data_IF_889759276932
#
_entry.id   IF_889759276932
#
_cell.length_a   1.000
_cell.length_b   1.000
_cell.length_c   1.000
_cell.angle_alpha   90.00
_cell.angle_beta   90.00
_cell.angle_gamma   90.00
#
_symmetry.space_group_name_H-M   'P 1'
#
loop_
_entity.id
_entity.type
_entity.pdbx_description
1 polymer ?
#
# COMPACT_ATOMS: atom_id res chain seq x y z
N UNK A 1 -1.50 24.15 17.61
CA UNK A 1 -1.48 25.01 16.77
C UNK A 1 -1.55 24.42 15.74
N UNK A 2 -2.92 25.56 15.18
CA UNK A 2 -3.36 25.14 13.61
C UNK A 2 -3.42 26.31 12.62
N UNK A 3 -3.74 26.47 11.31
CA UNK A 3 -3.98 27.40 10.38
C UNK A 3 -5.11 27.20 9.82
N UNK A 4 -5.35 28.78 9.11
CA UNK A 4 -6.31 28.77 8.09
C UNK A 4 -6.12 28.80 6.57
N UNK A 5 -6.56 28.53 6.10
CA UNK A 5 -6.76 28.61 4.35
C UNK A 5 -6.01 29.54 3.51
N UNK A 6 -5.78 30.87 4.09
CA UNK A 6 -5.00 32.12 3.61
C UNK A 6 -3.85 32.55 4.54
N UNK A 7 -3.32 31.50 5.35
CA UNK A 7 -2.11 31.13 5.98
C UNK A 7 -1.29 30.63 5.56
N UNK A 8 0.04 30.63 5.58
CA UNK A 8 1.37 29.68 5.53
C UNK A 8 1.54 28.78 5.93
N UNK A 9 1.31 27.39 5.92
CA UNK A 9 1.45 26.22 6.61
C UNK A 9 3.12 26.16 7.18
N UNK A 10 4.38 26.85 6.36
CA UNK A 10 5.59 26.24 6.09
C UNK A 10 5.90 27.13 7.13
N UNK A 11 5.75 28.72 7.21
CA UNK A 11 5.73 29.81 8.09
C UNK A 11 5.85 29.07 9.81
N UNK A 12 4.14 28.55 9.95
CA UNK A 12 4.12 28.24 11.03
C UNK A 12 5.05 26.92 11.30
N UNK A 13 4.80 25.97 10.57
CA UNK A 13 6.31 24.99 11.08
C UNK A 13 7.17 25.47 11.38
N UNK A 14 8.36 26.77 10.70
CA UNK A 14 9.42 27.70 10.99
C UNK A 14 9.31 28.06 12.34
N UNK A 15 7.98 28.50 12.49
CA UNK A 15 7.81 29.41 14.09
C UNK A 15 7.76 28.17 15.44
N UNK A 16 7.10 27.18 15.20
CA UNK A 16 7.17 26.13 16.17
C UNK A 16 8.63 25.59 16.12
N UNK A 17 9.41 25.10 14.88
CA UNK A 17 10.88 24.70 15.59
C UNK A 17 11.64 25.93 15.83
N UNK A 18 11.39 27.05 16.01
CA UNK A 18 11.88 28.30 16.06
C UNK A 18 11.66 28.03 17.88
N UNK A 19 10.91 28.24 18.59
CA UNK A 19 10.10 28.28 19.65
C UNK A 19 10.46 26.71 20.58
N UNK A 20 11.02 25.78 19.75
CA UNK A 20 11.64 24.41 20.61
C UNK A 20 12.97 24.91 20.60
N UNK A 21 13.58 25.60 19.98
CA UNK A 21 15.31 25.46 19.85
C UNK A 21 15.44 24.66 18.99
N UNK A 22 14.55 24.12 17.71
CA UNK A 22 15.43 23.36 16.77
C UNK A 22 15.54 23.86 15.21
N UNK A 23 15.22 25.63 15.07
CA UNK A 23 15.10 26.23 13.93
C UNK A 23 16.78 26.02 13.18
N UNK A 24 17.98 25.61 13.64
CA UNK A 24 19.33 25.02 13.21
C UNK A 24 20.07 23.89 13.15
N UNK A 25 19.17 23.09 13.46
CA UNK A 25 19.70 21.50 14.11
C UNK A 25 19.54 20.99 12.31
N UNK A 26 19.34 19.69 12.49
CA UNK A 26 19.09 18.48 11.42
C UNK A 26 17.60 18.29 11.55
N UNK A 27 16.77 18.27 10.38
CA UNK A 27 15.72 17.65 10.10
C UNK A 27 15.53 16.96 9.61
N UNK A 28 14.76 15.84 10.04
CA UNK A 28 14.40 15.15 9.30
C UNK A 28 12.91 15.20 8.38
N UNK A 29 12.96 14.92 7.05
CA UNK A 29 11.66 15.04 6.40
C UNK A 29 11.35 13.67 5.68
N UNK A 30 10.14 12.78 5.99
CA UNK A 30 9.53 11.87 5.63
C UNK A 30 9.54 11.03 4.31
N UNK A 31 9.60 10.43 3.89
CA UNK A 31 10.10 10.47 2.29
C UNK A 31 8.26 10.28 1.52
N UNK A 32 7.66 10.00 1.93
CA UNK A 32 6.44 10.13 1.55
C UNK A 32 5.38 11.91 1.66
N UNK A 33 6.09 12.63 1.94
CA UNK A 33 5.82 13.87 2.38
C UNK A 33 6.19 14.40 0.61
N UNK A 34 5.08 14.95 0.12
CA UNK A 34 5.39 15.34 -1.34
C UNK A 34 6.18 16.82 -1.43
N UNK A 35 7.27 16.73 -2.42
CA UNK A 35 8.77 17.64 -2.31
C UNK A 35 7.95 18.84 -2.52
N UNK A 36 6.59 19.39 -2.84
CA UNK A 36 6.53 21.01 -2.58
C UNK A 36 6.58 21.38 -1.01
N UNK A 37 5.98 20.13 -0.06
CA UNK A 37 6.06 20.78 1.24
C UNK A 37 7.13 20.78 1.98
N UNK A 38 7.97 19.56 1.51
CA UNK A 38 9.37 19.64 1.94
C UNK A 38 10.10 20.66 1.87
N UNK A 39 10.07 21.30 0.65
CA UNK A 39 10.58 21.98 0.19
C UNK A 39 10.03 23.94 0.57
N UNK A 40 9.13 23.90 0.91
CA UNK A 40 8.14 24.72 1.35
C UNK A 40 8.94 24.80 2.94
N UNK A 41 9.14 23.76 3.89
CA UNK A 41 9.39 23.96 4.60
C UNK A 41 10.73 24.34 5.07
N UNK A 42 11.67 23.71 4.15
CA UNK A 42 13.37 24.14 3.89
C UNK A 42 13.38 25.80 3.68
N UNK A 43 12.66 26.06 2.78
CA UNK A 43 12.57 27.59 2.63
C UNK A 43 12.48 28.50 3.50
N UNK A 44 11.48 27.55 4.58
CA UNK A 44 11.05 28.34 6.08
C UNK A 44 12.22 28.43 6.80
N UNK A 45 13.11 27.77 6.49
CA UNK A 45 14.08 27.40 7.64
C UNK A 45 15.48 27.29 7.09
N UNK A 46 15.81 28.17 6.19
CA UNK A 46 16.99 28.33 5.61
C UNK A 46 18.64 27.91 6.31
N UNK A 47 17.96 27.84 7.79
CA UNK A 47 19.43 27.39 8.74
C UNK A 47 19.62 26.03 8.99
N UNK A 48 18.44 25.41 8.84
CA UNK A 48 18.37 23.96 9.30
C UNK A 48 19.01 23.00 7.56
N UNK A 49 19.34 22.08 8.55
CA UNK A 49 20.01 21.16 7.19
C UNK A 49 18.40 19.97 7.28
N UNK A 50 17.97 20.15 6.34
CA UNK A 50 17.05 19.08 5.93
C UNK A 50 17.49 17.80 5.16
N UNK A 51 16.97 17.13 5.91
CA UNK A 51 17.75 15.45 5.25
C UNK A 51 16.61 14.06 5.69
N UNK A 52 16.49 12.90 5.15
CA UNK A 52 15.73 11.65 4.41
C UNK A 52 15.66 11.23 6.02
N UNK A 53 14.28 11.68 6.52
CA UNK A 53 13.68 10.85 7.83
C UNK A 53 13.85 9.04 7.94
N UNK A 54 13.97 8.45 6.60
CA UNK A 54 13.93 7.47 6.67
C UNK A 54 14.66 6.16 7.60
N UNK A 55 15.76 6.70 8.30
CA UNK A 55 16.89 5.46 8.71
C UNK A 55 15.63 5.37 10.38
N UNK A 56 15.08 6.96 10.71
CA UNK A 56 14.01 6.76 11.95
C UNK A 56 13.14 6.01 11.49
N UNK A 57 12.26 6.46 10.55
CA UNK A 57 10.74 5.81 10.18
C UNK A 57 10.90 4.71 9.78
N UNK A 58 11.60 4.34 9.22
CA UNK A 58 12.19 2.43 8.94
C UNK A 58 12.50 2.03 10.16
N UNK A 59 13.27 2.72 11.45
CA UNK A 59 13.81 1.96 12.71
C UNK A 59 12.59 1.70 13.61
N UNK A 60 12.08 2.75 13.31
CA UNK A 60 10.55 2.34 14.09
C UNK A 60 9.57 1.31 13.63
N UNK A 61 9.36 1.29 12.14
CA UNK A 61 8.01 0.62 11.91
C UNK A 61 8.55 -0.81 11.08
N UNK A 62 10.00 -1.50 11.20
CA UNK A 62 10.32 -2.66 11.26
C UNK A 62 9.91 -3.36 12.01
N UNK A 63 10.24 -3.35 13.11
CA UNK A 63 10.07 -4.41 14.33
C UNK A 63 8.58 -4.05 14.30
N UNK A 64 7.75 -5.15 14.48
CA UNK A 64 6.13 -5.13 15.04
C UNK A 64 6.31 -5.24 15.85
N UNK A 65 4.72 -4.71 16.83
CA UNK A 65 4.83 -5.05 17.57
C UNK A 65 3.72 -6.21 17.96
N UNK A 66 2.85 -6.83 18.76
CA UNK A 66 1.99 -8.18 19.09
C UNK A 66 0.74 -7.43 18.35
N UNK A 67 0.18 -6.36 18.66
CA UNK A 67 -0.63 -6.24 17.88
C UNK A 67 -0.90 -5.90 16.31
N UNK A 68 -0.18 -4.89 16.05
CA UNK A 68 0.48 -5.30 14.90
C UNK A 68 1.00 -6.66 13.56
N UNK A 69 0.90 -7.47 14.21
CA UNK A 69 1.34 -8.63 13.71
C UNK A 69 -0.03 -9.86 13.93
N UNK A 70 -1.00 -9.16 15.10
CA UNK A 70 -1.96 -9.23 15.26
C UNK A 70 -3.09 -8.93 13.76
N UNK A 71 -2.88 -7.83 13.07
CA UNK A 71 -3.42 -6.94 12.26
C UNK A 71 -2.98 -7.79 11.08
N UNK A 72 -1.57 -7.78 10.76
CA UNK A 72 -0.76 -8.58 9.49
C UNK A 72 -1.77 -10.35 9.34
N UNK A 73 -1.88 -10.77 10.60
CA UNK A 73 -2.09 -11.98 10.69
C UNK A 73 -3.74 -11.93 9.87
N UNK A 74 -4.32 -11.22 10.50
CA UNK A 74 -6.14 -11.47 10.13
C UNK A 74 -5.91 -11.19 8.08
N UNK A 75 -5.16 -9.94 7.87
CA UNK A 75 -5.23 -9.55 6.47
C UNK A 75 -4.53 -10.98 5.84
N UNK A 76 -3.45 -11.66 6.11
CA UNK A 76 -3.29 -12.87 5.55
C UNK A 76 -4.45 -14.13 5.34
N UNK A 77 -4.87 -13.94 6.25
CA UNK A 77 -5.65 -15.39 6.24
C UNK A 77 -7.18 -14.60 5.37
N UNK A 78 -7.16 -13.82 5.82
CA UNK A 78 -8.40 -12.92 4.55
C UNK A 78 -8.10 -13.16 3.33
N UNK A 79 -6.94 -13.01 2.81
CA UNK A 79 -6.76 -13.18 1.18
C UNK A 79 -6.47 -13.84 1.58
N UNK A 80 -5.85 -15.17 1.77
CA UNK A 80 -6.19 -16.48 1.93
C UNK A 80 -7.35 -17.41 1.90
N UNK A 81 -8.13 -17.00 2.32
CA UNK A 81 -9.96 -17.77 2.38
C UNK A 81 -10.48 -17.23 0.86
N UNK A 82 -10.13 -15.84 0.48
CA UNK A 82 -10.39 -15.17 -0.63
C UNK A 82 -9.94 -15.69 -1.68
N UNK A 83 -8.62 -16.41 -1.83
CA UNK A 83 -8.15 -16.76 -2.88
C UNK A 83 -8.51 -18.52 -2.79
N UNK A 84 -8.75 -18.98 -2.16
CA UNK A 84 -9.29 -20.50 -2.18
C UNK A 84 -11.19 -20.02 -2.18
N UNK A 85 -11.36 -19.09 -2.14
CA UNK A 85 -12.82 -18.85 -2.42
C UNK A 85 -13.10 -18.87 -4.20
N UNK A 86 -12.28 -18.48 -4.39
CA UNK A 86 -12.10 -17.47 -6.06
C UNK A 86 -11.52 -18.90 -6.96
N UNK A 87 -10.08 -19.59 -6.69
CA UNK A 87 -9.46 -20.66 -7.13
C UNK A 87 -11.17 -21.75 -7.12
N UNK A 88 -11.98 -22.23 -6.03
CA UNK A 88 -12.68 -22.94 -6.24
C UNK A 88 -14.21 -22.61 -7.35
N UNK A 89 -14.36 -21.63 -7.26
CA UNK A 89 -15.15 -21.20 -7.99
C UNK A 89 -14.76 -20.83 -9.70
N UNK A 90 -13.52 -21.07 -10.16
CA UNK A 90 -12.73 -21.11 -11.57
C UNK A 90 -13.54 -22.02 -12.51
N UNK A 91 -13.77 -21.34 -13.83
CA UNK A 91 -14.64 -22.10 -14.79
C UNK A 91 -13.86 -21.79 -15.79
N UNK A 92 -13.64 -23.05 -17.02
CA UNK A 92 -13.10 -22.77 -18.43
C UNK A 92 -14.11 -21.57 -19.02
N UNK A 93 -13.50 -20.56 -20.17
CA UNK A 93 -14.20 -19.65 -20.13
C UNK A 93 -14.15 -18.84 -19.71
N UNK A 94 -13.79 -18.10 -18.38
CA UNK A 94 -13.86 -17.22 -17.65
C UNK A 94 -12.59 -16.37 -18.11
N UNK A 95 -13.11 -14.64 -18.10
CA UNK A 95 -12.25 -13.47 -19.06
C UNK A 95 -11.34 -13.44 -17.42
N UNK A 96 -10.49 -12.66 -17.39
CA UNK A 96 -9.66 -12.06 -16.12
C UNK A 96 -10.65 -11.32 -15.58
N UNK A 97 -11.41 -10.90 -16.43
CA UNK A 97 -12.42 -9.90 -15.79
C UNK A 97 -13.37 -10.12 -14.40
N UNK A 98 -14.21 -11.53 -15.22
CA UNK A 98 -15.12 -12.16 -14.76
C UNK A 98 -14.24 -12.99 -13.51
N UNK A 99 -13.30 -12.94 -13.45
CA UNK A 99 -11.92 -13.72 -12.04
C UNK A 99 -11.85 -12.13 -11.34
N UNK A 100 -11.81 -11.53 -11.54
CA UNK A 100 -11.18 -10.02 -10.88
C UNK A 100 -13.34 -9.47 -10.28
N UNK A 101 -14.24 -9.40 -10.54
CA UNK A 101 -15.24 -9.76 -10.50
C UNK A 101 -15.64 -10.92 -9.01
N UNK A 102 -15.05 -11.81 -9.35
CA UNK A 102 -15.13 -12.90 -8.13
C UNK A 102 -14.42 -11.91 -6.91
N UNK A 103 -12.98 -12.08 -7.12
CA UNK A 103 -12.05 -11.60 -6.15
C UNK A 103 -12.73 -10.02 -5.47
N UNK A 104 -13.31 -9.41 -6.19
CA UNK A 104 -14.55 -8.38 -5.82
C UNK A 104 -15.20 -8.56 -4.74
N UNK A 105 -16.04 -9.50 -4.98
CA UNK A 105 -17.19 -10.09 -4.74
C UNK A 105 -16.57 -10.46 -2.92
N UNK A 106 -15.34 -11.46 -3.34
CA UNK A 106 -14.97 -12.25 -2.45
C UNK A 106 -14.01 -11.29 -0.73
N UNK A 107 -13.79 -10.05 -1.38
CA UNK A 107 -13.14 -9.28 -0.73
C UNK A 107 -14.19 -8.97 0.27
N UNK A 108 -15.68 -8.19 -0.50
CA UNK A 108 -16.41 -7.53 0.12
C UNK A 108 -16.94 -8.70 1.21
N UNK A 109 -17.27 -9.32 0.89
CA UNK A 109 -17.20 -10.89 2.28
C UNK A 109 -16.42 -10.60 3.44
N UNK A 110 -15.54 -10.01 3.00
CA UNK A 110 -14.88 -10.00 4.51
C UNK A 110 -14.63 -8.69 5.43
N UNK A 111 -15.59 -7.51 4.57
CA UNK A 111 -15.34 -6.23 5.50
C UNK A 111 -14.47 -5.86 5.43
N UNK A 112 -12.78 -6.17 4.84
CA UNK A 112 -11.77 -6.06 4.56
C UNK A 112 -11.83 -5.21 3.01
N UNK A 113 -10.71 -4.62 2.45
CA UNK A 113 -10.72 -3.58 2.02
C UNK A 113 -9.50 -3.93 0.79
N UNK A 114 -9.89 -4.86 0.03
CA UNK A 114 -8.46 -5.54 -0.90
C UNK A 114 -8.97 -5.36 -2.52
N UNK A 115 -8.07 -5.83 -2.88
CA UNK A 115 -7.86 -6.35 -4.55
C UNK A 115 -7.11 -7.48 -5.08
N UNK A 116 -6.77 -7.89 -6.12
CA UNK A 116 -5.90 -8.72 -6.45
C UNK A 116 -5.77 -8.43 -7.94
N UNK A 117 -4.45 -8.65 -8.66
CA UNK A 117 -4.35 -8.70 -10.28
C UNK A 117 -4.67 -9.96 -9.98
N UNK A 118 -5.10 -10.17 -11.85
CA UNK A 118 -5.32 -11.84 -12.29
C UNK A 118 -4.36 -11.97 -13.56
N UNK A 119 -3.58 -12.46 -13.86
CA UNK A 119 -3.02 -13.23 -15.10
C UNK A 119 -3.02 -14.53 -15.63
N UNK A 120 -3.25 -15.01 -16.68
CA UNK A 120 -4.08 -15.70 -17.10
C UNK A 120 -2.89 -16.47 -18.32
N UNK A 121 -2.72 -17.68 -18.41
CA UNK A 121 -1.66 -18.69 -19.18
C UNK A 121 -0.08 -17.46 -19.69
N UNK A 122 -0.19 -17.28 -21.02
CA UNK A 122 0.84 -16.76 -21.16
C UNK A 122 1.55 -15.50 -20.35
N UNK A 123 0.48 -14.63 -19.89
CA UNK A 123 0.49 -13.74 -19.32
C UNK A 123 0.94 -13.56 -17.59
N UNK A 124 0.94 -14.62 -17.29
CA UNK A 124 1.56 -14.97 -15.77
C UNK A 124 3.16 -14.93 -16.16
N UNK A 125 3.95 -14.94 -17.27
CA UNK A 125 5.49 -14.28 -17.26
C UNK A 125 5.21 -12.84 -17.46
N UNK A 126 4.24 -11.90 -17.27
CA UNK A 126 4.69 -10.71 -17.36
C UNK A 126 4.45 -10.38 -15.69
N UNK A 127 5.17 -9.70 -14.86
CA UNK A 127 4.97 -9.49 -13.69
C UNK A 127 3.96 -8.52 -13.73
N UNK A 128 3.65 -7.55 -13.78
CA UNK A 128 2.18 -6.22 -13.82
C UNK A 128 1.45 -6.82 -14.82
N UNK A 129 1.61 -8.30 -15.35
CA UNK A 129 0.09 -8.78 -16.37
C UNK A 129 -0.02 -8.12 -17.64
N UNK A 130 -0.98 -7.89 -18.22
CA UNK A 130 -1.61 -7.22 -19.67
C UNK A 130 -2.86 -6.71 -19.56
N UNK A 131 -2.68 -5.78 -20.45
CA UNK A 131 -3.99 -4.89 -21.17
C UNK A 131 -4.95 -5.71 -21.86
N UNK A 132 -4.38 -7.03 -22.53
CA UNK A 132 -4.71 -7.51 -23.30
C UNK A 132 -5.88 -8.70 -23.13
N UNK A 133 -7.42 -9.06 -23.36
CA UNK A 133 -8.23 -10.07 -22.97
C UNK A 133 -7.59 -11.29 -22.93
N UNK A 134 -8.09 -12.09 -21.91
CA UNK A 134 -7.55 -13.38 -21.19
C UNK A 134 -8.57 -14.34 -21.14
N UNK A 135 -8.68 -15.19 -21.40
CA UNK A 135 -9.56 -16.47 -21.47
C UNK A 135 -8.89 -17.72 -20.20
N UNK A 136 -9.33 -18.21 -19.26
CA UNK A 136 -8.97 -18.83 -18.82
C UNK A 136 -9.57 -20.39 -19.91
N UNK A 137 -8.47 -21.54 -19.89
CA UNK A 137 -8.59 -22.74 -20.50
C UNK A 137 -8.04 -23.83 -19.71
N UNK A 138 -8.80 -25.08 -19.54
CA UNK A 138 -8.01 -26.04 -19.06
C UNK A 138 -7.02 -26.56 -19.37
N UNK A 139 -5.79 -26.46 -17.98
CA UNK A 139 -4.37 -26.29 -17.65
C UNK A 139 -3.43 -25.21 -18.28
N UNK A 140 -4.17 -23.96 -18.14
CA UNK A 140 -3.41 -22.87 -18.13
C UNK A 140 -3.19 -22.20 -16.59
N UNK A 141 -2.38 -21.86 -16.40
CA UNK A 141 -1.79 -21.44 -15.42
C UNK A 141 -2.59 -19.80 -15.14
N UNK A 142 -2.45 -20.09 -14.00
CA UNK A 142 -3.46 -18.40 -13.21
C UNK A 142 -2.52 -17.99 -12.84
N UNK A 143 -2.24 -16.63 -12.24
CA UNK A 143 -1.36 -16.36 -11.10
C UNK A 143 -2.46 -14.80 -10.36
N UNK A 144 -2.73 -15.08 -9.11
CA UNK A 144 -3.37 -14.29 -8.12
C UNK A 144 -2.07 -13.39 -7.37
N UNK A 145 -2.02 -12.23 -7.24
CA UNK A 145 -1.24 -11.18 -6.67
C UNK A 145 -1.58 -9.87 -6.38
N UNK A 146 -2.04 -9.87 -4.87
CA UNK A 146 -2.29 -8.67 -4.27
C UNK A 146 -3.12 -9.42 -2.86
N UNK A 147 -3.82 -8.85 -1.87
CA UNK A 147 -4.14 -8.71 -0.56
C UNK A 147 -5.36 -7.63 -0.06
N UNK A 148 -5.45 -7.57 0.82
CA UNK A 148 -5.94 -6.76 1.64
C UNK A 148 -5.79 -5.64 2.94
N UNK A 149 -6.45 -4.98 3.39
CA UNK A 149 -5.99 -4.35 4.98
C UNK A 149 -6.91 -4.42 5.66
N UNK A 150 -6.43 -4.88 6.99
CA UNK A 150 -7.08 -5.11 8.41
C UNK A 150 -6.01 -3.62 9.19
N UNK A 151 -6.97 -2.90 9.85
CA UNK A 151 -6.23 -1.90 10.57
C UNK A 151 -5.39 -1.01 10.19
N UNK A 152 -4.98 -1.00 8.84
CA UNK A 152 -4.00 0.05 8.29
C UNK A 152 -2.93 -0.92 8.08
N UNK A 153 -2.76 -2.31 8.19
CA UNK A 153 -1.55 -3.39 8.01
C UNK A 153 -2.25 -3.83 6.59
N UNK A 154 -1.38 -4.48 5.62
CA UNK A 154 -1.57 -5.01 4.44
C UNK A 154 -1.21 -6.32 4.48
N UNK A 155 -2.16 -7.19 3.66
CA UNK A 155 -1.59 -8.34 3.35
C UNK A 155 -1.26 -8.45 1.53
N UNK A 156 -0.17 -9.01 1.27
CA UNK A 156 0.26 -9.43 0.12
C UNK A 156 0.50 -10.32 0.03
N UNK A 157 0.07 -11.31 -1.08
CA UNK A 157 0.38 -12.96 -1.36
C UNK A 157 0.02 -13.21 -3.08
N UNK A 158 1.14 -13.60 -3.46
CA UNK A 158 0.96 -14.37 -4.66
C UNK A 158 0.71 -15.48 -4.30
N UNK A 159 -0.17 -16.12 -5.83
CA UNK A 159 -0.51 -17.73 -5.80
C UNK A 159 -0.81 -18.23 -7.24
N UNK A 160 0.09 -19.52 -7.76
CA UNK A 160 -0.01 -19.62 -8.76
C UNK A 160 -0.76 -21.32 -8.68
N UNK A 161 -1.52 -21.57 -9.29
CA UNK A 161 -3.17 -22.13 -9.89
C UNK A 161 -2.85 -22.76 -11.33
N UNK A 162 -3.30 -24.26 -11.90
CA UNK A 162 -3.40 -24.91 -12.75
C UNK A 162 -4.69 -25.25 -12.73
#
# INVERSE_FOLDING_TARGET
RGWQEDEDPYALVAKVLRDMGHATGTLGMEEAVPYFRAKGIADALPQAKVVPAWPVVAGCRRVKSAAELALMKLANEATLAVYEAVWKALKPGMTEQDISGLLAMAYARTGLRGDASVNVGKYTASPHGSDKPQHLVEGTPIIFDGGCRAGGYTSDITRTVV
#
